data_IF_596609066598
#
_entry.id   IF_596609066598
#
_cell.length_a   1.000
_cell.length_b   1.000
_cell.length_c   1.000
_cell.angle_alpha   90.00
_cell.angle_beta   90.00
_cell.angle_gamma   90.00
#
_symmetry.space_group_name_H-M   'P 1'
#
loop_
_entity.id
_entity.type
_entity.pdbx_description
1 polymer ?
#
# COMPACT_ATOMS: atom_id res chain seq x y z
N UNK A 1 -68.71 -10.28 -31.35
CA UNK A 1 -69.86 -11.46 -30.41
C UNK A 1 -68.40 -11.79 -29.53
N UNK A 2 -68.78 -11.63 -28.57
CA UNK A 2 -67.78 -12.54 -27.49
C UNK A 2 -68.74 -14.06 -27.62
N UNK A 3 -68.20 -14.72 -27.25
CA UNK A 3 -68.64 -16.55 -26.96
C UNK A 3 -69.71 -16.27 -26.20
N UNK A 4 -71.09 -16.84 -26.70
CA UNK A 4 -72.02 -16.31 -25.32
C UNK A 4 -72.03 -17.44 -24.40
N UNK A 5 -71.73 -18.63 -24.24
CA UNK A 5 -71.68 -19.57 -23.33
C UNK A 5 -70.05 -20.34 -23.85
N UNK A 6 -69.16 -20.66 -22.16
CA UNK A 6 -68.28 -21.29 -22.17
C UNK A 6 -68.70 -23.25 -21.57
N UNK A 7 -68.25 -23.89 -22.13
CA UNK A 7 -68.25 -25.31 -21.66
C UNK A 7 -66.32 -25.48 -21.17
N UNK A 8 -66.43 -25.64 -19.85
CA UNK A 8 -64.93 -26.34 -19.34
C UNK A 8 -65.06 -27.31 -18.61
N UNK A 9 -63.95 -28.38 -18.85
CA UNK A 9 -63.47 -29.38 -17.74
C UNK A 9 -63.77 -28.78 -16.37
N UNK A 10 -63.85 -28.98 -15.50
CA UNK A 10 -63.80 -29.42 -13.97
C UNK A 10 -62.36 -28.57 -13.57
N UNK A 11 -61.02 -29.14 -14.10
CA UNK A 11 -60.14 -28.31 -14.35
C UNK A 11 -59.62 -26.64 -14.27
N UNK A 12 -60.22 -26.62 -15.25
CA UNK A 12 -60.44 -25.31 -16.13
C UNK A 12 -61.39 -24.29 -15.32
N UNK A 13 -62.78 -24.81 -14.91
CA UNK A 13 -63.77 -24.34 -14.54
C UNK A 13 -63.17 -23.38 -12.86
N UNK A 14 -62.18 -24.60 -11.61
CA UNK A 14 -61.79 -24.26 -10.82
C UNK A 14 -60.66 -22.89 -10.98
N UNK A 15 -60.15 -22.85 -11.89
CA UNK A 15 -58.90 -22.29 -12.23
C UNK A 15 -59.73 -20.95 -12.37
N UNK A 16 -60.59 -20.49 -13.15
CA UNK A 16 -61.92 -19.21 -13.04
C UNK A 16 -62.53 -19.41 -12.02
N UNK A 17 -62.46 -19.97 -11.09
CA UNK A 17 -63.62 -20.01 -9.70
C UNK A 17 -64.95 -20.19 -10.30
N UNK A 18 -64.99 -20.72 -10.98
CA UNK A 18 -66.72 -21.37 -11.69
C UNK A 18 -66.98 -23.18 -11.16
N UNK A 19 -67.96 -23.23 -10.79
CA UNK A 19 -68.96 -24.06 -10.33
C UNK A 19 -68.47 -25.21 -11.45
N UNK A 20 -67.95 -26.52 -11.17
CA UNK A 20 -67.65 -27.35 -12.18
C UNK A 20 -69.02 -28.09 -13.17
N UNK A 21 -69.85 -28.26 -12.22
CA UNK A 21 -71.50 -28.45 -12.84
C UNK A 21 -71.89 -27.65 -13.68
N UNK A 22 -72.33 -26.72 -13.11
CA UNK A 22 -72.28 -25.64 -14.31
C UNK A 22 -71.22 -25.11 -14.87
N UNK A 23 -70.24 -25.36 -15.29
CA UNK A 23 -69.41 -25.36 -16.20
C UNK A 23 -69.37 -26.18 -17.34
N UNK A 24 -69.90 -27.64 -16.94
CA UNK A 24 -69.77 -28.43 -17.96
C UNK A 24 -71.51 -28.19 -18.63
N UNK A 25 -72.01 -27.46 -18.23
CA UNK A 25 -73.71 -27.46 -18.83
C UNK A 25 -73.44 -26.04 -19.74
N UNK A 26 -72.28 -25.36 -19.50
CA UNK A 26 -72.03 -24.48 -20.08
C UNK A 26 -72.36 -22.91 -19.49
N UNK A 27 -71.82 -22.53 -19.13
CA UNK A 27 -71.93 -21.13 -18.45
C UNK A 27 -71.70 -19.57 -19.21
N UNK A 28 -72.49 -18.49 -18.77
CA UNK A 28 -71.85 -17.09 -19.71
C UNK A 28 -70.50 -17.69 -19.46
N UNK A 29 -70.35 -16.81 -20.66
CA UNK A 29 -68.83 -16.32 -21.42
C UNK A 29 -68.47 -15.38 -20.01
N UNK A 30 -69.54 -14.23 -19.47
CA UNK A 30 -69.29 -13.19 -18.43
C UNK A 30 -68.49 -13.77 -17.39
N UNK A 31 -68.91 -14.73 -16.79
CA UNK A 31 -68.63 -15.83 -15.88
C UNK A 31 -67.00 -15.69 -15.48
N UNK A 32 -66.61 -15.93 -16.98
CA UNK A 32 -65.47 -16.27 -17.42
C UNK A 32 -64.14 -15.10 -17.01
N UNK A 33 -64.54 -14.07 -17.83
CA UNK A 33 -64.35 -12.86 -17.46
C UNK A 33 -64.23 -12.14 -16.28
N UNK A 34 -65.22 -12.59 -15.38
CA UNK A 34 -65.05 -11.93 -14.14
C UNK A 34 -63.75 -12.40 -13.20
N UNK A 35 -63.66 -14.15 -13.57
CA UNK A 35 -62.63 -14.82 -12.70
C UNK A 35 -61.67 -13.77 -13.41
N UNK A 36 -60.99 -13.46 -14.29
CA UNK A 36 -60.03 -12.86 -14.82
C UNK A 36 -59.54 -11.12 -14.46
N UNK A 37 -58.41 -11.29 -13.72
CA UNK A 37 -57.70 -10.25 -12.88
C UNK A 37 -58.22 -8.95 -13.61
N UNK A 38 -58.44 -7.74 -12.95
CA UNK A 38 -59.02 -6.63 -13.65
C UNK A 38 -57.84 -5.89 -14.35
N UNK A 39 -56.78 -6.21 -14.27
CA UNK A 39 -56.12 -5.87 -15.11
C UNK A 39 -55.70 -5.93 -16.38
N UNK A 40 -55.83 -7.16 -16.28
CA UNK A 40 -55.74 -8.46 -17.98
C UNK A 40 -57.27 -8.26 -18.56
N UNK A 41 -58.45 -7.75 -17.70
CA UNK A 41 -59.55 -8.17 -19.09
C UNK A 41 -59.69 -7.75 -20.07
N UNK A 42 -59.17 -6.61 -20.40
CA UNK A 42 -59.29 -5.38 -21.40
C UNK A 42 -58.67 -6.36 -22.33
N UNK A 43 -57.60 -6.55 -22.42
CA UNK A 43 -56.42 -7.22 -23.33
C UNK A 43 -56.62 -8.44 -23.76
N UNK A 44 -57.55 -9.20 -22.60
CA UNK A 44 -57.79 -10.35 -23.05
C UNK A 44 -59.40 -10.38 -23.94
N UNK A 45 -60.39 -9.38 -23.74
CA UNK A 45 -61.17 -8.72 -24.45
C UNK A 45 -60.94 -8.84 -26.10
N UNK A 46 -60.01 -8.15 -26.19
CA UNK A 46 -59.42 -7.51 -27.08
C UNK A 46 -58.95 -8.39 -27.87
N UNK A 47 -58.21 -9.49 -27.24
CA UNK A 47 -57.38 -10.35 -28.29
C UNK A 47 -58.47 -11.35 -28.50
N UNK A 48 -59.39 -12.17 -27.49
CA UNK A 48 -60.73 -13.29 -28.03
C UNK A 48 -61.28 -12.36 -29.29
N UNK A 49 -61.62 -11.29 -29.27
CA UNK A 49 -62.32 -10.15 -30.14
C UNK A 49 -61.87 -10.28 -31.42
N UNK A 50 -60.24 -10.01 -31.63
CA UNK A 50 -59.44 -10.35 -32.82
C UNK A 50 -59.37 -11.89 -33.39
N UNK A 51 -59.51 -12.99 -32.44
CA UNK A 51 -58.81 -14.23 -32.91
C UNK A 51 -60.44 -14.82 -33.49
N UNK A 52 -61.35 -14.06 -33.11
CA UNK A 52 -62.92 -14.32 -33.76
C UNK A 52 -63.41 -13.72 -34.61
N UNK A 53 -62.51 -12.47 -34.69
CA UNK A 53 -63.06 -11.95 -36.32
C UNK A 53 -61.75 -11.96 -37.45
N UNK A 54 -60.75 -12.43 -37.05
CA UNK A 54 -59.28 -12.81 -37.92
C UNK A 54 -59.36 -14.30 -38.44
N UNK A 55 -59.15 -15.14 -37.22
CA UNK A 55 -59.57 -16.44 -36.99
C UNK A 55 -58.00 -17.10 -36.79
N UNK A 56 -56.89 -15.69 -36.40
CA UNK A 56 -55.60 -16.30 -35.77
C UNK A 56 -56.15 -16.69 -34.26
N UNK A 57 -55.32 -17.89 -33.72
CA UNK A 57 -54.84 -18.35 -33.09
C UNK A 57 -54.80 -17.95 -31.74
N UNK A 58 -55.94 -17.83 -30.76
CA UNK A 58 -55.67 -17.00 -29.71
C UNK A 58 -54.34 -17.76 -28.83
N UNK A 59 -53.68 -17.30 -28.13
CA UNK A 59 -52.35 -17.21 -27.41
C UNK A 59 -51.94 -16.27 -26.05
N UNK A 60 -52.43 -16.15 -25.32
CA UNK A 60 -51.90 -15.13 -24.00
C UNK A 60 -51.87 -16.20 -22.75
N UNK A 61 -51.07 -15.18 -22.45
CA UNK A 61 -50.21 -15.68 -20.64
C UNK A 61 -51.38 -14.65 -19.80
N UNK A 62 -52.40 -15.24 -18.85
CA UNK A 62 -53.56 -13.71 -18.05
C UNK A 62 -53.15 -14.36 -16.98
N UNK A 63 -53.85 -13.52 -15.61
CA UNK A 63 -54.13 -13.77 -14.41
C UNK A 63 -55.24 -14.03 -14.31
N UNK A 64 -55.49 -15.05 -13.44
CA UNK A 64 -57.01 -15.49 -12.86
C UNK A 64 -56.90 -15.39 -11.45
N UNK A 65 -58.35 -15.41 -11.02
CA UNK A 65 -58.72 -15.52 -9.54
C UNK A 65 -59.53 -16.27 -9.23
N UNK A 66 -58.80 -17.60 -8.84
CA UNK A 66 -59.46 -18.78 -8.31
C UNK A 66 -61.12 -18.75 -7.12
N UNK A 67 -61.84 -19.36 -7.28
CA UNK A 67 -62.45 -19.40 -6.15
C UNK A 67 -62.22 -19.12 -4.73
N UNK A 68 -61.00 -19.41 -4.07
CA UNK A 68 -59.94 -19.38 -3.03
C UNK A 68 -59.80 -17.84 -2.87
N UNK A 69 -59.59 -16.81 -4.18
CA UNK A 69 -58.89 -15.83 -3.79
C UNK A 69 -57.98 -15.24 -4.72
N UNK A 70 -57.34 -16.76 -4.64
CA UNK A 70 -55.62 -16.50 -5.61
C UNK A 70 -55.55 -16.11 -6.24
N UNK A 71 -54.42 -15.48 -7.15
CA UNK A 71 -54.04 -14.98 -7.61
C UNK A 71 -53.26 -16.53 -8.83
N UNK A 72 -53.50 -16.58 -10.29
CA UNK A 72 -52.73 -17.57 -10.43
C UNK A 72 -52.42 -17.25 -12.45
N UNK A 73 -51.45 -17.57 -12.52
CA UNK A 73 -51.23 -17.14 -13.75
C UNK A 73 -51.31 -18.30 -14.99
N UNK A 74 -51.85 -18.54 -15.90
CA UNK A 74 -52.45 -19.18 -17.13
C UNK A 74 -51.79 -18.99 -17.77
N UNK A 75 -51.32 -19.63 -18.74
CA UNK A 75 -50.88 -19.90 -20.33
C UNK A 75 -52.09 -20.49 -21.04
N UNK A 76 -52.92 -19.99 -21.78
CA UNK A 76 -54.37 -20.05 -22.81
C UNK A 76 -54.35 -19.96 -24.31
N UNK A 77 -54.26 -20.91 -24.53
CA UNK A 77 -54.22 -20.89 -26.42
C UNK A 77 -55.62 -21.36 -27.03
N UNK A 78 -56.12 -21.13 -27.50
CA UNK A 78 -57.59 -21.11 -28.67
C UNK A 78 -57.06 -21.18 -29.69
N UNK A 79 -58.65 -22.32 -30.50
CA UNK A 79 -58.51 -21.98 -32.19
C UNK A 79 -59.81 -21.73 -32.30
N UNK A 80 -59.89 -20.82 -33.01
CA UNK A 80 -61.64 -20.97 -33.74
C UNK A 80 -61.72 -21.28 -35.31
N UNK A 81 -62.79 -22.46 -34.70
CA UNK A 81 -63.22 -23.48 -35.92
C UNK A 81 -64.68 -22.48 -36.60
N UNK A 82 -64.55 -22.65 -37.77
CA UNK A 82 -65.19 -20.95 -38.82
C UNK A 82 -66.27 -22.00 -39.74
N UNK A 83 -67.26 -21.74 -40.07
CA UNK A 83 -68.25 -22.14 -41.47
C UNK A 83 -68.14 -21.11 -42.02
N UNK A 84 -68.95 -20.99 -43.20
CA UNK A 84 -69.27 -20.04 -44.24
C UNK A 84 -68.23 -18.23 -44.12
N UNK A 85 -66.88 -18.57 -43.46
CA UNK A 85 -65.97 -17.47 -43.13
C UNK A 85 -66.35 -17.03 -41.68
N UNK A 86 -67.57 -17.13 -40.96
CA UNK A 86 -68.09 -16.88 -39.72
C UNK A 86 -67.21 -17.93 -38.49
N UNK A 87 -66.79 -17.14 -37.40
CA UNK A 87 -66.23 -18.33 -36.30
C UNK A 87 -67.72 -18.53 -35.51
N UNK A 88 -67.94 -20.41 -35.36
CA UNK A 88 -68.77 -20.58 -35.00
C UNK A 88 -68.21 -21.73 -33.51
N UNK A 89 -67.27 -22.00 -33.43
CA UNK A 89 -66.65 -22.14 -31.66
C UNK A 89 -65.52 -22.17 -31.43
N UNK A 90 -65.06 -21.33 -30.45
CA UNK A 90 -63.45 -20.93 -29.74
C UNK A 90 -63.28 -22.30 -28.83
N UNK A 91 -62.24 -23.11 -29.50
CA UNK A 91 -62.02 -24.66 -28.27
C UNK A 91 -60.43 -24.04 -28.39
N UNK A 92 -60.30 -24.49 -26.90
CA UNK A 92 -59.19 -24.26 -26.56
C UNK A 92 -58.49 -24.92 -24.84
N UNK A 93 -57.35 -24.35 -24.37
CA UNK A 93 -56.90 -25.09 -23.19
C UNK A 93 -56.44 -23.91 -22.42
N UNK A 94 -56.05 -24.00 -21.11
CA UNK A 94 -55.43 -23.17 -20.23
C UNK A 94 -54.44 -24.39 -19.50
N UNK A 95 -53.23 -23.42 -19.25
CA UNK A 95 -52.20 -24.50 -18.42
C UNK A 95 -51.76 -23.51 -17.17
N UNK A 96 -51.50 -24.02 -16.11
CA UNK A 96 -51.55 -23.05 -15.12
C UNK A 96 -50.04 -22.77 -14.73
N UNK A 97 -49.27 -21.71 -14.52
CA UNK A 97 -48.07 -21.32 -15.16
C UNK A 97 -47.34 -20.61 -13.86
N UNK A 98 -48.16 -20.70 -12.41
CA UNK A 98 -47.72 -20.14 -11.61
C UNK A 98 -46.65 -20.27 -10.56
N UNK A 99 -46.23 -21.68 -10.65
CA UNK A 99 -44.96 -22.07 -10.15
C UNK A 99 -43.92 -22.13 -10.94
N UNK A 100 -43.87 -21.92 -12.37
CA UNK A 100 -42.83 -21.77 -13.56
C UNK A 100 -42.56 -20.63 -13.41
N UNK A 101 -43.72 -19.40 -13.07
CA UNK A 101 -43.15 -18.05 -13.13
C UNK A 101 -42.56 -17.40 -12.11
N UNK A 102 -43.10 -18.33 -10.43
CA UNK A 102 -42.06 -18.22 -9.32
C UNK A 102 -40.90 -18.02 -9.26
N UNK A 103 -40.83 -19.64 -9.80
CA UNK A 103 -39.31 -20.26 -9.50
C UNK A 103 -38.71 -19.21 -10.47
N UNK A 104 -38.83 -18.50 -12.06
CA UNK A 104 -38.16 -17.94 -12.64
C UNK A 104 -37.93 -16.12 -11.78
N UNK A 105 -39.01 -16.01 -11.38
CA UNK A 105 -38.85 -14.75 -10.50
C UNK A 105 -37.46 -15.08 -9.17
N UNK A 106 -37.90 -16.32 -9.05
CA UNK A 106 -37.21 -16.60 -7.61
C UNK A 106 -35.84 -16.57 -7.96
N UNK A 107 -34.84 -16.83 -9.13
CA UNK A 107 -33.89 -16.84 -9.72
C UNK A 107 -33.62 -16.01 -10.31
N UNK A 108 -34.44 -15.10 -10.85
CA UNK A 108 -34.19 -13.04 -11.27
C UNK A 108 -33.68 -12.99 -9.98
N UNK A 109 -34.19 -13.15 -8.95
CA UNK A 109 -34.36 -12.48 -8.21
C UNK A 109 -33.13 -12.50 -7.28
N UNK A 110 -32.73 -13.67 -7.23
CA UNK A 110 -31.32 -14.40 -6.79
C UNK A 110 -29.99 -13.97 -7.21
N UNK A 111 -30.31 -13.85 -8.54
CA UNK A 111 -29.10 -13.42 -9.57
C UNK A 111 -29.01 -11.75 -9.69
N UNK A 112 -29.91 -11.12 -9.27
CA UNK A 112 -29.90 -9.39 -8.88
C UNK A 112 -29.31 -9.00 -7.82
N UNK A 113 -29.57 -10.17 -6.63
CA UNK A 113 -29.01 -10.02 -5.67
C UNK A 113 -27.49 -10.51 -5.50
N UNK A 114 -27.16 -11.37 -5.78
CA UNK A 114 -25.82 -11.95 -6.23
C UNK A 114 -25.08 -10.81 -6.92
N UNK A 115 -25.68 -10.10 -8.54
CA UNK A 115 -24.42 -8.87 -8.99
C UNK A 115 -24.58 -8.02 -7.66
N UNK A 116 -25.90 -7.62 -6.99
CA UNK A 116 -25.19 -6.33 -6.28
C UNK A 116 -24.61 -6.56 -5.53
N UNK A 117 -24.45 -7.60 -4.61
CA UNK A 117 -23.08 -7.95 -2.82
C UNK A 117 -21.89 -8.02 -4.23
N UNK A 118 -22.09 -8.70 -4.93
CA UNK A 118 -20.26 -8.55 -6.04
C UNK A 118 -20.19 -7.25 -6.27
N UNK A 119 -20.81 -6.25 -6.81
CA UNK A 119 -20.72 -5.07 -6.97
C UNK A 119 -20.52 -4.37 -6.10
N UNK A 120 -20.60 -4.34 -4.91
CA UNK A 120 -20.72 -3.02 -3.74
C UNK A 120 -19.84 -3.68 -2.65
N UNK A 121 -19.12 -4.93 -3.16
CA UNK A 121 -17.90 -5.20 -2.35
C UNK A 121 -16.75 -4.54 -2.95
N UNK A 122 -15.95 -3.95 -1.78
CA UNK A 122 -14.64 -3.26 -2.27
C UNK A 122 -13.64 -4.08 -3.27
N UNK A 123 -13.56 -4.93 -3.82
CA UNK A 123 -12.71 -5.88 -3.76
C UNK A 123 -13.39 -6.75 -5.63
N UNK A 124 -11.94 -6.72 -6.47
CA UNK A 124 -12.03 -7.78 -7.78
C UNK A 124 -12.59 -9.03 -7.45
N UNK A 125 -13.65 -9.34 -7.71
CA UNK A 125 -14.59 -10.46 -7.70
C UNK A 125 -14.77 -11.18 -8.71
N UNK A 126 -14.45 -12.58 -9.39
CA UNK A 126 -14.28 -12.97 -10.52
C UNK A 126 -15.33 -14.60 -9.73
N UNK A 127 -15.04 -15.36 -11.14
CA UNK A 127 -15.63 -16.68 -11.15
C UNK A 127 -14.97 -17.22 -12.42
N UNK A 128 -14.86 -18.08 -12.57
CA UNK A 128 -14.27 -19.82 -13.89
C UNK A 128 -15.39 -20.48 -13.83
N UNK A 129 -15.45 -21.06 -15.09
CA UNK A 129 -15.79 -22.31 -15.38
C UNK A 129 -14.94 -23.56 -14.84
N UNK A 130 -15.41 -24.43 -15.06
CA UNK A 130 -15.02 -26.02 -14.93
C UNK A 130 -13.73 -26.15 -16.00
N UNK A 131 -13.55 -25.39 -17.24
CA UNK A 131 -12.41 -25.11 -18.45
C UNK A 131 -11.27 -23.88 -17.68
N UNK A 132 -11.42 -23.38 -16.46
CA UNK A 132 -10.71 -22.26 -16.00
C UNK A 132 -10.73 -21.10 -16.58
N UNK A 133 -12.24 -20.56 -17.28
CA UNK A 133 -12.42 -19.35 -17.96
C UNK A 133 -13.39 -18.55 -17.43
N UNK A 134 -12.78 -17.15 -17.14
CA UNK A 134 -13.51 -16.40 -16.18
C UNK A 134 -15.36 -16.24 -16.86
N UNK A 135 -16.08 -16.31 -16.03
CA UNK A 135 -17.44 -16.42 -16.47
C UNK A 135 -18.91 -15.21 -16.10
N UNK A 136 -17.31 -15.18 -14.65
CA UNK A 136 -18.32 -14.00 -14.12
C UNK A 136 -16.75 -12.33 -14.09
N UNK A 137 -16.81 -11.15 -13.52
CA UNK A 137 -16.32 -10.27 -13.12
C UNK A 137 -17.19 -8.99 -12.45
N UNK A 138 -17.02 -8.74 -11.53
CA UNK A 138 -17.97 -7.29 -11.05
C UNK A 138 -17.31 -6.21 -11.32
N UNK A 139 -18.24 -5.39 -11.32
CA UNK A 139 -18.39 -3.94 -11.97
C UNK A 139 -17.21 -2.66 -11.26
N UNK A 140 -16.21 -3.75 -10.44
CA UNK A 140 -14.93 -2.94 -9.68
C UNK A 140 -13.55 -2.97 -10.91
N UNK A 141 -13.84 -4.07 -11.70
CA UNK A 141 -12.91 -4.26 -12.75
C UNK A 141 -12.88 -3.15 -13.78
N UNK A 142 -13.97 -2.15 -13.71
CA UNK A 142 -14.48 -1.34 -15.01
C UNK A 142 -13.76 0.07 -14.25
N UNK A 143 -13.99 -0.17 -12.60
CA UNK A 143 -13.21 1.14 -11.92
C UNK A 143 -11.99 1.21 -12.02
N UNK A 144 -11.21 -0.08 -11.93
CA UNK A 144 -9.87 -0.19 -12.06
C UNK A 144 -8.79 0.08 -13.09
N UNK A 145 -9.53 -0.55 -14.05
CA UNK A 145 -8.96 -1.04 -15.51
C UNK A 145 -9.67 0.21 -16.64
N UNK A 146 -10.48 0.69 -16.37
CA UNK A 146 -11.03 2.04 -16.82
C UNK A 146 -11.95 1.04 -18.10
N UNK A 147 -12.05 -0.35 -18.13
CA UNK A 147 -12.53 -0.88 -19.53
C UNK A 147 -13.76 -1.88 -19.04
N UNK A 148 -14.95 -2.12 -19.50
CA UNK A 148 -15.75 -3.13 -19.25
C UNK A 148 -15.47 -4.66 -18.23
N UNK A 149 -16.02 -4.69 -17.58
CA UNK A 149 -15.84 -6.31 -16.88
C UNK A 149 -15.89 -7.38 -17.89
N UNK A 150 -16.96 -7.14 -18.67
CA UNK A 150 -16.66 -7.89 -19.93
C UNK A 150 -15.91 -8.33 -20.48
N UNK A 151 -14.64 -7.65 -20.79
CA UNK A 151 -13.49 -7.72 -21.22
C UNK A 151 -12.80 -8.69 -20.44
N UNK A 152 -12.82 -9.07 -19.54
CA UNK A 152 -12.30 -9.58 -18.83
C UNK A 152 -12.76 -11.24 -18.75
N UNK A 153 -14.05 -11.99 -19.18
CA UNK A 153 -14.61 -12.98 -19.98
C UNK A 153 -13.18 -13.93 -20.41
N UNK A 154 -13.60 -14.62 -20.12
CA UNK A 154 -12.93 -16.12 -20.80
C UNK A 154 -10.91 -15.62 -20.51
N UNK A 155 -10.70 -15.72 -21.36
CA UNK A 155 -8.87 -15.39 -21.35
C UNK A 155 -8.35 -13.94 -21.59
N UNK A 156 -9.26 -12.58 -21.13
CA UNK A 156 -9.18 -11.22 -21.32
C UNK A 156 -8.17 -10.57 -20.37
N UNK A 157 -8.49 -11.53 -18.90
CA UNK A 157 -7.45 -11.10 -18.06
C UNK A 157 -6.13 -11.22 -18.29
N UNK A 158 -5.39 -11.84 -19.26
CA UNK A 158 -4.39 -11.79 -19.60
C UNK A 158 -3.86 -10.28 -19.94
N UNK A 159 -4.15 -9.69 -20.62
CA UNK A 159 -3.75 -8.40 -20.93
C UNK A 159 -3.52 -7.10 -20.31
N UNK A 160 -4.29 -7.68 -18.86
CA UNK A 160 -4.35 -6.58 -17.84
C UNK A 160 -2.75 -6.87 -16.52
N UNK A 161 -2.86 -8.26 -16.88
CA UNK A 161 -2.11 -8.63 -16.10
C UNK A 161 -0.05 -8.33 -17.20
N UNK A 162 1.03 -8.17 -16.55
CA UNK A 162 1.96 -7.58 -16.68
C UNK A 162 2.82 -8.42 -17.62
N UNK A 163 3.51 -8.62 -18.70
CA UNK A 163 3.95 -9.07 -19.43
C UNK A 163 4.96 -10.36 -18.70
N UNK A 164 6.02 -9.79 -17.99
CA UNK A 164 6.94 -10.58 -16.92
C UNK A 164 6.70 -11.89 -16.16
N UNK A 165 5.37 -10.96 -15.42
CA UNK A 165 4.73 -11.85 -14.76
C UNK A 165 3.89 -13.11 -15.35
N UNK A 166 3.22 -12.65 -16.40
CA UNK A 166 2.06 -13.52 -16.85
C UNK A 166 2.49 -15.11 -17.23
N UNK A 167 3.66 -15.55 -17.52
CA UNK A 167 4.12 -17.00 -17.54
C UNK A 167 3.96 -17.79 -15.91
N UNK A 168 4.74 -17.16 -14.98
CA UNK A 168 5.15 -17.68 -13.65
C UNK A 168 3.26 -17.64 -13.13
N UNK A 169 2.35 -16.51 -13.05
CA UNK A 169 0.98 -16.31 -13.15
C UNK A 169 0.00 -18.09 -13.50
N UNK A 170 0.21 -18.29 -15.20
CA UNK A 170 -0.26 -18.97 -15.99
C UNK A 170 0.16 -20.57 -15.07
N UNK A 171 1.68 -20.41 -14.92
CA UNK A 171 1.67 -21.99 -14.38
C UNK A 171 1.03 -22.20 -13.12
N UNK A 172 1.02 -21.19 -11.94
CA UNK A 172 1.05 -20.94 -10.41
C UNK A 172 -0.51 -21.89 -10.32
N UNK A 173 -1.53 -20.85 -11.37
CA UNK A 173 -2.88 -20.96 -11.45
C UNK A 173 -3.44 -22.71 -11.91
N UNK A 174 -2.68 -22.64 -13.02
CA UNK A 174 -2.83 -24.38 -13.72
C UNK A 174 -2.65 -25.51 -12.62
N UNK A 175 -1.27 -24.99 -12.13
CA UNK A 175 -0.97 -26.36 -11.10
C UNK A 175 -2.19 -26.03 -9.82
N UNK A 176 -2.65 -25.15 -9.51
CA UNK A 176 -3.62 -25.00 -8.47
C UNK A 176 -4.92 -25.50 -9.35
N UNK A 177 -5.21 -25.15 -10.42
CA UNK A 177 -6.74 -25.88 -10.97
C UNK A 177 -6.53 -27.46 -11.36
N UNK A 178 -5.39 -28.10 -11.80
CA UNK A 178 -5.30 -29.41 -11.74
C UNK A 178 -5.35 -30.02 -10.87
N UNK A 179 -4.97 -29.27 -9.51
CA UNK A 179 -4.81 -30.29 -8.11
C UNK A 179 -6.55 -29.75 -7.64
N UNK A 180 -7.03 -28.75 -7.98
CA UNK A 180 -8.11 -28.52 -7.12
C UNK A 180 -7.97 -27.79 -5.91
N UNK A 181 -6.82 -26.66 -5.67
CA UNK A 181 -6.48 -26.38 -4.17
C UNK A 181 -6.82 -25.01 -4.65
N UNK A 182 -6.90 -24.28 -2.98
CA UNK A 182 -6.91 -23.17 -2.88
C UNK A 182 -6.08 -22.35 -3.81
N UNK A 183 -6.34 -21.16 -4.33
CA UNK A 183 -4.80 -20.94 -5.36
C UNK A 183 -4.54 -18.59 -4.71
N UNK A 184 -3.23 -18.87 -4.62
CA UNK A 184 -3.10 -17.61 -4.26
C UNK A 184 -1.95 -17.44 -4.61
N UNK A 185 -1.85 -16.25 -5.24
CA UNK A 185 -0.70 -15.68 -6.19
C UNK A 185 -0.91 -13.92 -5.94
N UNK A 186 0.19 -13.15 -6.16
CA UNK A 186 0.60 -11.66 -6.05
C UNK A 186 1.28 -11.56 -7.67
N UNK A 187 0.57 -10.47 -8.23
CA UNK A 187 1.00 -10.13 -9.74
C UNK A 187 0.83 -8.78 -9.89
N UNK A 188 1.60 -8.25 -10.72
CA UNK A 188 1.69 -7.00 -11.17
C UNK A 188 0.90 -7.01 -12.48
N UNK A 189 -0.23 -5.83 -12.57
CA UNK A 189 -1.17 -5.23 -13.34
C UNK A 189 -0.84 -3.69 -13.82
N UNK A 190 -1.42 -3.71 -15.02
CA UNK A 190 -1.79 -1.93 -15.34
C UNK A 190 -2.90 -2.01 -15.18
N UNK A 191 -3.27 -0.71 -14.50
CA UNK A 191 -4.57 -0.07 -14.16
C UNK A 191 -4.74 1.55 -16.00
N UNK A 192 -5.88 1.82 -15.45
CA UNK A 192 -6.75 2.30 -16.71
C UNK A 192 -5.42 3.56 -16.77
N UNK A 193 -4.68 4.14 -16.01
CA UNK A 193 -3.89 5.24 -16.46
C UNK A 193 -2.45 4.47 -16.86
N UNK A 194 -2.44 3.12 -16.96
CA UNK A 194 -1.04 2.22 -17.30
C UNK A 194 -0.04 2.31 -16.05
N UNK A 195 -0.52 2.68 -14.86
CA UNK A 195 0.64 2.72 -13.58
C UNK A 195 0.09 1.29 -13.57
N UNK A 196 1.80 0.73 -12.55
CA UNK A 196 1.74 -0.74 -11.85
C UNK A 196 0.86 -0.51 -10.92
N UNK A 197 0.16 -2.06 -10.72
CA UNK A 197 -0.19 -2.06 -9.52
C UNK A 197 -0.03 -3.79 -8.82
N UNK A 198 -0.03 -3.75 -8.13
CA UNK A 198 0.19 -5.18 -7.38
C UNK A 198 -1.23 -5.60 -7.02
N UNK A 199 -1.66 -6.72 -7.71
CA UNK A 199 -2.71 -7.33 -6.66
C UNK A 199 -2.40 -8.61 -5.68
N UNK A 200 -3.61 -9.27 -5.17
CA UNK A 200 -3.23 -10.29 -4.44
C UNK A 200 -4.36 -11.07 -4.89
N UNK A 201 -4.22 -11.78 -5.70
CA UNK A 201 -4.91 -13.01 -6.20
C UNK A 201 -5.54 -14.45 -5.61
N UNK A 202 -6.49 -14.26 -4.75
CA UNK A 202 -7.43 -15.19 -3.82
C UNK A 202 -8.40 -16.24 -4.64
N UNK A 203 -8.22 -17.41 -4.93
CA UNK A 203 -9.51 -18.28 -5.38
C UNK A 203 -9.76 -19.83 -4.65
N UNK A 204 -11.21 -20.08 -4.07
CA UNK A 204 -10.80 -21.46 -4.13
C UNK A 204 -12.27 -21.98 -5.23
N UNK A 205 -11.85 -23.69 -4.86
CA UNK A 205 -13.03 -24.36 -6.17
C UNK A 205 -13.76 -24.48 -5.54
N UNK A 206 -15.07 -24.47 -6.37
CA UNK A 206 -16.33 -24.23 -6.54
C UNK A 206 -17.26 -25.70 -6.79
N UNK A 207 -17.80 -26.46 -6.14
CA UNK A 207 -18.36 -27.71 -6.13
C UNK A 207 -19.72 -27.59 -6.09
N UNK A 208 -20.54 -28.08 -7.23
CA UNK A 208 -22.18 -28.83 -6.73
C UNK A 208 -22.34 -29.57 -5.67
N UNK A 209 -23.90 -29.44 -5.28
CA UNK A 209 -24.13 -30.88 -4.50
C UNK A 209 -23.78 -31.83 -4.59
N UNK A 210 -23.07 -32.63 -5.95
CA UNK A 210 -22.96 -33.79 -6.08
C UNK A 210 -21.28 -34.06 -5.87
N UNK A 211 -20.65 -32.91 -5.42
CA UNK A 211 -18.97 -32.57 -5.39
C UNK A 211 -18.39 -32.73 -6.58
N UNK A 212 -19.28 -32.53 -7.66
CA UNK A 212 -18.55 -31.99 -9.56
C UNK A 212 -17.72 -30.48 -9.31
N UNK A 213 -16.74 -30.24 -9.91
CA UNK A 213 -15.65 -29.14 -10.17
C UNK A 213 -16.85 -28.05 -11.08
N UNK A 214 -16.12 -27.19 -10.74
CA UNK A 214 -17.80 -25.89 -11.26
C UNK A 214 -16.76 -24.92 -11.78
N UNK A 215 -15.43 -24.78 -11.28
CA UNK A 215 -14.91 -23.40 -11.77
C UNK A 215 -14.07 -23.40 -9.86
N UNK A 216 -14.20 -21.72 -10.14
CA UNK A 216 -13.17 -21.36 -8.85
C UNK A 216 -14.11 -19.90 -8.77
N UNK A 217 -14.16 -20.05 -7.75
CA UNK A 217 -14.51 -18.27 -7.14
C UNK A 217 -13.57 -17.60 -6.38
N UNK A 218 -13.27 -16.55 -6.77
CA UNK A 218 -11.60 -15.51 -6.16
C UNK A 218 -12.04 -13.91 -6.06
N UNK A 219 -11.26 -13.48 -5.49
CA UNK A 219 -11.22 -12.34 -5.50
C UNK A 219 -9.76 -11.45 -5.88
N UNK A 220 -9.68 -10.83 -5.93
CA UNK A 220 -8.32 -10.15 -5.97
C UNK A 220 -8.41 -8.50 -5.29
N UNK A 221 -7.14 -8.35 -4.08
CA UNK A 221 -7.06 -7.35 -3.71
C UNK A 221 -5.95 -6.36 -3.68
N UNK A 222 -6.10 -5.25 -3.93
CA UNK A 222 -4.89 -3.92 -4.04
C UNK A 222 -3.88 -4.21 -3.21
N UNK A 223 -2.65 -4.40 -3.73
CA UNK A 223 -1.91 -4.29 -2.32
C UNK A 223 -0.73 -3.69 -2.64
N UNK A 224 -0.93 -2.53 -3.36
CA UNK A 224 0.14 -1.55 -4.29
C UNK A 224 0.59 -0.76 -2.98
N UNK A 225 0.01 -0.48 -1.96
CA UNK A 225 0.34 0.26 -1.11
C UNK A 225 0.93 0.22 -0.11
N UNK A 226 0.33 -1.26 -0.13
CA UNK A 226 1.59 -2.10 1.20
C UNK A 226 2.94 -2.92 0.74
N UNK A 227 3.04 -2.62 -0.68
CA UNK A 227 4.10 -3.25 -1.23
C UNK A 227 5.00 -1.98 -1.49
N UNK A 228 4.77 -0.65 -1.71
CA UNK A 228 5.68 0.36 -1.62
C UNK A 228 5.74 0.18 -0.29
N UNK A 229 4.93 0.45 0.56
CA UNK A 229 5.63 0.72 2.14
C UNK A 229 6.66 -0.53 2.84
N UNK A 230 6.13 -1.69 2.12
CA UNK A 230 7.48 -2.72 2.41
C UNK A 230 8.70 -2.45 1.45
N UNK A 231 8.61 -1.93 0.67
CA UNK A 231 10.28 -1.81 -0.10
C UNK A 231 10.96 -0.46 0.77
N UNK A 232 10.04 0.76 0.99
CA UNK A 232 10.66 1.80 1.58
C UNK A 232 10.99 1.15 3.04
N UNK A 233 10.40 0.33 3.70
CA UNK A 233 11.26 0.17 5.00
C UNK A 233 12.33 -0.67 4.88
N UNK A 234 12.47 -1.78 3.39
CA UNK A 234 13.52 -2.40 3.49
C UNK A 234 14.92 -1.37 2.87
N UNK A 235 14.54 -0.44 2.22
CA UNK A 235 15.40 0.89 1.83
C UNK A 235 16.04 1.43 3.32
N UNK A 236 15.23 1.80 4.31
CA UNK A 236 15.83 2.22 5.19
C UNK A 236 16.36 1.48 6.07
N UNK A 237 16.03 0.46 6.14
CA UNK A 237 16.69 -0.76 7.13
C UNK A 237 18.28 -0.86 6.80
N UNK A 238 18.27 -0.63 4.99
CA UNK A 238 19.84 -0.93 4.36
C UNK A 238 20.64 -0.21 4.73
N UNK A 239 19.38 1.43 4.33
CA UNK A 239 20.52 2.40 4.76
C UNK A 239 21.03 2.57 6.50
N UNK A 240 20.20 2.33 7.17
CA UNK A 240 20.72 2.14 8.91
C UNK A 240 21.83 0.95 8.84
N UNK A 241 21.65 -0.13 8.23
CA UNK A 241 22.81 -0.73 8.28
C UNK A 241 24.12 -0.34 7.31
N UNK A 242 24.19 0.01 6.45
CA UNK A 242 25.20 0.77 6.17
C UNK A 242 25.82 1.77 6.94
N UNK A 243 25.04 2.63 7.90
CA UNK A 243 25.42 3.82 9.16
C UNK A 243 26.06 3.13 9.84
N UNK A 244 25.19 1.99 10.55
CA UNK A 244 25.21 1.29 11.59
C UNK A 244 27.27 0.52 11.41
N UNK A 245 27.11 -0.07 10.59
CA UNK A 245 28.71 -0.59 9.70
C UNK A 245 29.62 0.48 9.68
N UNK A 246 29.39 1.39 9.45
CA UNK A 246 30.33 2.85 8.86
C UNK A 246 30.45 3.03 10.84
N UNK A 247 29.82 3.52 11.13
CA UNK A 247 30.11 3.77 13.17
C UNK A 247 30.91 2.44 13.61
N UNK A 248 30.46 1.42 13.10
CA UNK A 248 31.48 0.42 13.75
C UNK A 248 32.36 0.34 13.73
N UNK A 249 33.12 0.39 12.77
CA UNK A 249 34.12 0.57 11.50
C UNK A 249 35.45 1.57 12.28
N UNK A 250 34.27 3.09 12.82
CA UNK A 250 35.77 4.19 13.27
C UNK A 250 35.95 3.40 14.70
N UNK A 251 34.70 3.16 15.71
CA UNK A 251 34.71 2.64 16.50
C UNK A 251 36.13 2.01 17.00
N UNK A 252 36.05 0.94 15.72
CA UNK A 252 37.01 -0.66 15.92
C UNK A 252 38.52 0.60 15.11
N UNK A 253 38.69 1.48 14.39
CA UNK A 253 40.21 2.31 14.31
C UNK A 253 40.13 3.31 15.01
N UNK A 254 39.17 4.06 15.77
CA UNK A 254 39.64 4.44 17.34
C UNK A 254 40.04 3.45 18.63
N UNK A 255 39.64 2.63 18.51
CA UNK A 255 40.19 1.61 19.92
C UNK A 255 41.46 0.81 19.49
N UNK A 256 41.39 0.65 18.24
CA UNK A 256 43.52 0.04 17.83
C UNK A 256 44.16 0.86 17.45
N UNK A 257 43.68 1.85 17.16
CA UNK A 257 44.97 2.76 17.39
C UNK A 257 45.43 3.32 18.73
N UNK A 258 43.99 3.66 19.63
CA UNK A 258 44.19 4.12 20.59
C UNK A 258 45.16 2.94 21.47
N UNK A 259 44.99 1.26 21.63
CA UNK A 259 45.95 0.48 22.34
C UNK A 259 47.07 0.55 21.45
N UNK A 260 47.55 0.52 20.80
CA UNK A 260 49.29 0.53 20.16
C UNK A 260 50.01 1.48 20.80
N UNK A 261 49.33 2.28 21.86
CA UNK A 261 50.37 3.43 21.69
C UNK A 261 50.45 3.81 23.59
N UNK A 262 50.05 3.06 23.97
CA UNK A 262 49.47 2.81 25.60
C UNK A 262 50.81 1.78 26.26
N UNK A 263 51.42 2.36 27.54
CA UNK A 263 52.08 1.41 28.24
C UNK A 263 51.53 0.70 29.83
N UNK A 264 50.21 1.30 30.25
CA UNK A 264 49.61 0.72 31.05
C UNK A 264 48.31 0.29 30.77
N UNK A 265 47.83 -0.65 31.09
CA UNK A 265 46.26 -1.00 30.98
C UNK A 265 45.39 -0.16 31.32
N UNK A 266 45.55 0.80 32.53
CA UNK A 266 44.43 1.55 33.26
C UNK A 266 44.87 3.23 32.17
N UNK A 267 45.85 3.49 31.72
CA UNK A 267 45.85 4.42 30.74
C UNK A 267 44.87 3.90 29.81
N UNK A 268 45.26 3.26 29.01
CA UNK A 268 44.66 2.51 27.74
C UNK A 268 43.11 2.39 28.10
N UNK A 269 42.51 1.72 29.61
CA UNK A 269 41.36 2.19 29.74
C UNK A 269 40.56 3.48 29.44
N UNK A 270 41.05 4.42 30.16
CA UNK A 270 40.82 5.87 30.57
C UNK A 270 40.44 6.51 29.25
N UNK A 271 41.78 6.38 28.32
CA UNK A 271 42.01 7.37 26.56
C UNK A 271 40.90 6.67 25.95
N UNK A 272 40.18 5.77 26.18
CA UNK A 272 39.50 4.70 24.92
C UNK A 272 38.11 5.44 25.83
N UNK A 273 37.78 5.41 26.85
CA UNK A 273 36.61 5.53 27.72
C UNK A 273 36.09 7.33 27.09
N UNK A 274 37.33 7.80 27.20
CA UNK A 274 37.07 9.90 26.83
C UNK A 274 36.45 9.62 25.44
N UNK A 275 37.50 8.80 24.31
CA UNK A 275 37.15 8.82 23.54
C UNK A 275 35.87 8.37 22.28
N UNK A 276 35.18 7.36 23.63
CA UNK A 276 33.82 6.95 23.00
C UNK A 276 32.81 7.56 23.47
N UNK A 277 33.13 8.84 24.85
CA UNK A 277 32.40 9.50 24.82
C UNK A 277 32.55 10.53 23.93
N UNK A 278 33.15 10.83 23.53
CA UNK A 278 33.38 12.23 22.35
C UNK A 278 32.97 11.69 21.35
N UNK A 279 33.08 10.38 20.57
CA UNK A 279 32.01 9.59 19.56
C UNK A 279 30.88 9.71 19.83
N UNK A 280 30.35 9.24 21.03
CA UNK A 280 29.00 8.76 21.16
C UNK A 280 27.90 10.51 21.06
N UNK A 281 28.64 11.77 21.61
CA UNK A 281 28.64 13.30 21.70
C UNK A 281 28.42 13.83 20.51
N UNK A 282 29.58 13.49 19.36
CA UNK A 282 29.65 13.83 18.16
C UNK A 282 28.70 13.25 17.59
N UNK A 283 28.03 11.71 17.57
CA UNK A 283 26.78 10.80 16.85
C UNK A 283 25.40 11.54 17.77
N UNK A 284 25.53 12.62 18.94
CA UNK A 284 24.00 12.91 19.13
C UNK A 284 23.86 14.12 18.14
N UNK A 285 25.09 15.08 18.31
CA UNK A 285 24.53 16.58 17.08
C UNK A 285 24.26 16.10 15.52
N UNK A 286 25.08 15.21 15.12
CA UNK A 286 24.64 14.24 14.05
C UNK A 286 23.13 13.97 13.59
N UNK A 287 22.88 13.26 14.41
CA UNK A 287 21.30 12.65 14.74
C UNK A 287 20.73 13.63 14.70
N UNK A 288 20.66 14.48 15.46
CA UNK A 288 19.85 15.64 15.95
C UNK A 288 19.40 16.51 14.37
N UNK A 289 20.45 16.74 14.03
CA UNK A 289 20.77 17.72 12.17
C UNK A 289 20.33 16.76 11.55
N UNK A 290 20.06 15.48 11.59
CA UNK A 290 19.45 14.72 10.43
C UNK A 290 20.97 14.15 9.52
N UNK A 291 22.06 13.84 9.91
CA UNK A 291 22.92 13.63 9.28
C UNK A 291 23.90 14.71 7.87
N UNK A 292 22.85 15.92 8.01
CA UNK A 292 22.92 16.96 6.72
C UNK A 292 24.09 17.81 7.18
N UNK A 293 24.80 17.92 8.46
CA UNK A 293 26.03 18.52 8.91
C UNK A 293 25.81 18.90 10.27
N UNK A 294 26.48 19.52 11.12
CA UNK A 294 26.49 20.04 12.37
C UNK A 294 27.21 21.66 12.36
N UNK A 295 26.79 22.50 12.62
CA UNK A 295 27.63 23.38 13.60
C UNK A 295 28.85 23.44 14.24
N UNK A 296 29.96 24.12 13.78
CA UNK A 296 31.21 23.93 14.46
C UNK A 296 31.14 24.69 15.53
N UNK A 297 29.76 25.55 15.94
CA UNK A 297 30.13 26.20 17.33
C UNK A 297 29.17 25.18 18.13
N UNK A 298 28.45 24.42 17.94
CA UNK A 298 27.73 23.07 18.86
C UNK A 298 28.70 21.98 19.10
N UNK A 299 29.77 21.73 18.01
CA UNK A 299 30.61 20.82 18.19
C UNK A 299 31.68 21.30 19.43
N UNK A 300 31.88 22.52 18.91
CA UNK A 300 32.96 22.77 19.72
C UNK A 300 32.87 22.94 21.50
N UNK A 301 31.32 23.50 21.86
CA UNK A 301 30.87 23.56 22.68
C UNK A 301 30.56 22.15 23.57
N UNK A 302 30.34 21.17 22.83
CA UNK A 302 30.29 20.00 23.52
C UNK A 302 31.28 19.10 23.89
N UNK A 303 32.33 19.32 22.91
CA UNK A 303 33.60 18.69 23.72
C UNK A 303 34.01 19.31 24.40
N UNK A 304 33.80 21.05 24.37
CA UNK A 304 34.27 21.74 25.51
C UNK A 304 33.39 21.45 27.19
N UNK A 305 31.94 21.28 26.70
CA UNK A 305 31.37 20.95 28.29
C UNK A 305 31.89 20.45 29.77
N UNK A 306 32.74 19.33 29.44
CA UNK A 306 33.44 18.85 30.90
C UNK A 306 34.20 19.87 31.65
N UNK A 307 34.40 20.99 31.00
CA UNK A 307 35.46 21.53 31.20
C UNK A 307 35.61 23.07 31.20
N UNK A 308 33.71 23.30 30.72
CA UNK A 308 33.14 24.40 31.81
C UNK A 308 32.73 24.07 33.21
N UNK A 309 33.11 24.75 33.73
CA UNK A 309 32.71 25.20 35.11
C UNK A 309 31.61 26.70 34.68
N UNK A 310 30.24 26.59 35.60
CA UNK A 310 29.58 27.30 35.71
C UNK A 310 30.26 28.95 36.66
N UNK A 311 30.30 30.11 35.58
CA UNK A 311 31.00 31.27 36.13
C UNK A 311 32.37 31.86 35.50
N UNK A 312 33.10 30.20 34.81
CA UNK A 312 34.60 31.01 34.29
C UNK A 312 34.69 31.03 33.26
N UNK A 313 35.27 32.55 32.77
CA UNK A 313 35.31 33.16 31.28
C UNK A 313 36.58 32.60 30.47
N UNK A 314 37.10 31.05 31.34
CA UNK A 314 38.74 30.71 30.72
C UNK A 314 38.57 29.64 29.42
N UNK A 315 37.35 29.39 28.96
CA UNK A 315 37.25 28.45 27.22
C UNK A 315 35.79 30.17 26.60
N UNK A 316 36.94 30.68 25.67
CA UNK A 316 36.26 31.18 24.58
C UNK A 316 36.03 30.80 23.14
N UNK A 317 35.08 31.11 22.95
CA UNK A 317 34.62 30.01 21.40
C UNK A 317 34.05 31.09 20.61
N UNK A 318 34.65 31.58 19.17
CA UNK A 318 34.38 32.54 18.32
C UNK A 318 34.70 32.42 17.23
N UNK A 319 33.65 32.71 16.30
CA UNK A 319 33.66 32.78 15.14
C UNK A 319 32.73 33.02 14.22
N UNK A 320 32.10 33.18 12.88
CA UNK A 320 30.97 32.83 12.15
C UNK A 320 30.52 31.64 12.18
N UNK A 321 28.71 31.89 12.32
CA UNK A 321 28.00 30.06 12.15
C UNK A 321 28.77 29.61 10.52
N UNK A 322 29.15 28.15 10.71
CA UNK A 322 29.48 27.64 9.43
C UNK A 322 28.93 25.87 10.09
N UNK A 323 28.04 25.43 8.76
CA UNK A 323 27.98 23.74 9.04
C UNK A 323 29.07 23.36 8.25
N UNK A 324 29.47 22.22 8.65
CA UNK A 324 30.41 21.31 8.85
C UNK A 324 29.79 20.03 8.19
N UNK A 325 30.63 18.80 7.10
CA UNK A 325 30.20 17.49 6.74
C UNK A 325 30.49 17.17 7.98
N UNK A 326 29.48 15.88 8.08
CA UNK A 326 29.72 14.96 9.24
C UNK A 326 31.30 14.46 9.49
N UNK A 327 32.07 14.33 8.24
CA UNK A 327 33.23 13.72 8.44
C UNK A 327 34.01 14.89 9.31
N UNK A 328 34.18 15.95 8.75
CA UNK A 328 34.95 17.02 9.29
C UNK A 328 34.51 17.43 11.21
N UNK A 329 32.89 17.33 11.06
CA UNK A 329 32.24 17.54 12.52
C UNK A 329 32.99 16.57 13.25
N UNK A 330 32.95 14.96 13.38
CA UNK A 330 33.45 14.31 14.25
C UNK A 330 35.04 14.25 14.42
N UNK A 331 35.70 14.64 13.21
CA UNK A 331 37.20 14.70 13.65
C UNK A 331 37.66 15.99 14.08
N UNK A 332 36.78 17.21 14.07
CA UNK A 332 37.10 18.56 14.93
C UNK A 332 36.79 18.04 16.47
N UNK A 333 35.34 17.52 16.38
CA UNK A 333 35.26 16.89 18.22
C UNK A 333 35.97 16.18 18.88
N UNK A 334 37.00 15.17 17.83
CA UNK A 334 38.05 14.47 18.60
C UNK A 334 39.24 15.21 18.83
N UNK A 335 39.58 16.55 17.91
CA UNK A 335 40.98 17.27 18.07
C UNK A 335 40.15 18.17 19.07
N UNK A 336 39.25 18.30 19.64
CA UNK A 336 39.15 19.37 20.48
C UNK A 336 38.96 18.61 21.48
N UNK A 337 38.26 17.62 21.73
CA UNK A 337 38.80 16.54 22.85
C UNK A 337 40.06 16.56 23.39
N UNK A 338 41.03 16.18 22.26
CA UNK A 338 42.43 15.82 22.77
C UNK A 338 42.83 17.29 23.17
N UNK A 339 42.81 18.44 22.33
CA UNK A 339 43.76 19.50 22.62
C UNK A 339 42.99 20.23 24.55
N UNK A 340 42.18 19.83 24.67
CA UNK A 340 41.03 20.35 26.35
C UNK A 340 41.70 19.18 26.94
N UNK A 341 41.81 18.15 26.83
CA UNK A 341 42.45 17.17 27.72
C UNK A 341 43.71 17.65 27.84
N UNK A 342 44.65 18.21 26.74
CA UNK A 342 46.16 18.69 26.87
C UNK A 342 46.19 20.16 27.97
N UNK A 343 45.60 20.44 27.28
CA UNK A 343 45.38 21.86 28.14
C UNK A 343 45.04 21.95 29.75
N UNK A 344 44.31 20.82 30.55
CA UNK A 344 44.15 20.43 31.52
C UNK A 344 45.19 19.75 32.23
N UNK A 345 45.56 18.71 31.41
CA UNK A 345 47.20 17.97 31.96
C UNK A 345 48.58 18.70 31.98
N UNK A 346 48.75 19.29 31.15
CA UNK A 346 50.01 20.35 30.66
C UNK A 346 50.14 21.54 30.72
N UNK A 347 48.59 22.20 29.90
CA UNK A 347 48.38 23.74 29.38
C UNK A 347 47.92 24.62 30.66
N UNK A 348 47.27 25.46 29.27
CA UNK A 348 46.73 26.35 30.32
C UNK A 348 45.40 26.45 31.53
N UNK A 349 44.84 24.80 31.28
CA UNK A 349 44.03 24.53 31.95
C UNK A 349 44.26 24.28 32.92
N UNK A 350 45.75 23.74 33.31
CA UNK A 350 46.14 23.17 34.54
C UNK A 350 46.26 23.68 35.84
N UNK A 351 46.47 25.14 35.00
CA UNK A 351 46.46 26.61 36.63
C UNK A 351 44.86 26.95 36.59
N UNK A 352 45.23 27.74 37.57
CA UNK A 352 43.75 28.69 37.69
C UNK A 352 43.38 29.58 36.78
N UNK A 353 44.68 30.83 36.15
CA UNK A 353 44.82 31.86 35.37
C UNK A 353 44.95 31.53 34.04
N UNK A 354 45.32 30.53 33.57
CA UNK A 354 45.16 30.23 32.03
C UNK A 354 43.97 30.36 31.01
N UNK A 355 43.89 30.62 30.28
CA UNK A 355 42.74 30.72 28.83
C UNK A 355 42.88 29.58 28.12
N UNK A 356 41.80 28.86 27.42
CA UNK A 356 42.30 28.38 26.12
C UNK A 356 41.20 29.51 24.93
N UNK A 357 41.47 29.67 23.98
CA UNK A 357 40.54 30.17 22.88
C UNK A 357 40.43 29.74 21.72
N UNK A 358 39.13 29.47 20.74
CA UNK A 358 39.14 28.97 19.75
C UNK A 358 38.54 29.81 19.22
N UNK A 359 38.98 30.26 18.05
CA UNK A 359 38.66 31.17 17.28
C UNK A 359 38.38 30.42 15.72
N UNK A 360 37.35 31.01 14.92
CA UNK A 360 37.62 30.50 13.57
C UNK A 360 36.98 31.89 12.53
N UNK A 361 37.51 31.72 10.99
CA UNK A 361 37.42 32.37 10.44
C UNK A 361 37.38 32.19 8.66
N UNK A 362 36.49 32.48 7.77
CA UNK A 362 35.79 31.61 6.79
C UNK A 362 36.81 32.83 5.72
N UNK A 363 38.14 32.52 4.62
CA UNK A 363 38.58 32.55 3.71
C UNK A 363 38.57 31.91 2.39
N UNK A 364 39.00 32.72 1.54
CA UNK A 364 39.27 32.41 -0.06
C UNK A 364 40.41 31.59 0.27
N UNK A 365 39.73 30.23 -0.16
CA UNK A 365 40.92 29.18 -0.60
C UNK A 365 41.30 28.80 -2.12
N UNK A 366 42.38 28.27 -2.35
CA UNK A 366 43.16 28.25 -3.48
C UNK A 366 41.86 27.97 -4.46
N UNK A 367 40.91 27.14 -4.39
CA UNK A 367 39.86 27.09 -6.16
C UNK A 367 38.88 28.47 -5.74
N UNK A 368 39.39 29.00 -4.79
CA UNK A 368 38.20 30.44 -4.39
C UNK A 368 37.14 29.80 -4.07
N UNK A 369 37.21 28.37 -3.65
CA UNK A 369 36.37 28.40 -2.34
C UNK A 369 36.19 28.24 -0.84
N UNK A 370 35.25 28.31 -0.27
CA UNK A 370 35.57 28.80 0.99
C UNK A 370 36.33 28.13 1.58
N UNK A 371 37.08 28.25 2.58
CA UNK A 371 37.85 27.47 3.53
C UNK A 371 38.42 27.95 5.22
N UNK A 372 38.22 27.02 5.83
CA UNK A 372 37.86 27.29 7.24
C UNK A 372 39.40 27.57 7.75
N UNK A 373 39.59 28.83 8.16
CA UNK A 373 40.67 29.16 9.10
C UNK A 373 40.51 29.01 10.23
N UNK A 374 40.88 27.74 11.15
CA UNK A 374 40.44 27.58 12.96
C UNK A 374 41.79 27.91 13.80
N UNK A 375 41.78 28.31 14.87
CA UNK A 375 43.02 28.56 15.61
C UNK A 375 42.43 27.82 17.02
N UNK A 376 42.96 27.59 17.61
CA UNK A 376 43.18 26.68 18.97
C UNK A 376 44.18 27.75 19.83
N UNK A 377 44.31 28.68 20.52
CA UNK A 377 45.26 29.04 21.34
C UNK A 377 45.14 29.14 22.85
N UNK A 378 46.05 28.62 23.55
CA UNK A 378 46.51 28.57 24.86
C UNK A 378 47.39 29.68 25.75
N UNK A 379 46.65 30.21 26.58
CA UNK A 379 47.30 31.91 27.34
C UNK A 379 47.43 31.72 28.33
N UNK A 380 48.53 32.08 29.79
CA UNK A 380 48.57 32.54 31.14
C UNK A 380 48.75 31.01 31.68
N UNK A 381 49.47 29.98 31.22
CA UNK A 381 49.25 28.45 31.55
C UNK A 381 50.93 28.42 32.13
N UNK A 382 51.28 27.34 31.98
CA UNK A 382 52.68 27.62 33.02
C UNK A 382 53.43 27.60 31.19
N UNK A 383 54.90 27.52 31.57
CA UNK A 383 55.64 27.67 30.14
C UNK A 383 56.20 26.43 29.48
N UNK A 384 55.08 26.46 28.17
CA UNK A 384 55.30 25.32 27.46
C UNK A 384 56.70 25.50 26.62
N UNK A 385 56.92 23.46 26.64
CA UNK A 385 57.99 23.04 26.47
C UNK A 385 57.76 22.32 25.13
N UNK A 386 58.26 22.29 23.98
CA UNK A 386 58.23 21.27 22.88
C UNK A 386 58.74 19.98 23.27
N UNK A 387 57.51 19.04 23.41
CA UNK A 387 57.74 17.56 24.08
C UNK A 387 59.18 16.91 23.07
N UNK A 388 59.21 15.83 24.30
CA UNK A 388 60.12 15.30 23.70
C UNK A 388 60.04 14.27 23.39
N UNK A 389 59.01 13.77 22.94
CA UNK A 389 58.46 12.64 22.54
C UNK A 389 57.00 12.93 22.02
N UNK A 390 57.01 13.11 20.42
CA UNK A 390 55.33 13.18 19.89
C UNK A 390 54.57 12.21 20.24
N UNK A 391 53.51 12.33 21.18
CA UNK A 391 52.99 11.65 21.60
C UNK A 391 51.85 11.19 20.67
N UNK A 392 50.69 10.47 21.15
CA UNK A 392 49.42 10.16 20.43
C UNK A 392 49.02 11.16 20.37
N UNK A 393 48.63 12.09 20.66
CA UNK A 393 47.42 13.72 20.64
C UNK A 393 48.03 14.39 19.67
N UNK A 394 49.76 14.54 19.93
CA UNK A 394 50.02 15.67 18.87
C UNK A 394 50.20 14.70 16.97
N UNK A 395 49.97 12.95 16.86
CA UNK A 395 49.82 12.21 15.95
C UNK A 395 48.54 12.41 15.22
N UNK A 396 47.70 12.20 16.53
CA UNK A 396 46.35 12.17 15.69
C UNK A 396 45.73 13.92 15.41
N UNK A 397 46.39 14.74 15.69
CA UNK A 397 45.89 15.88 15.30
C UNK A 397 46.80 16.36 14.53
N UNK A 398 48.20 16.15 13.79
CA UNK A 398 48.58 16.64 13.11
C UNK A 398 48.63 16.14 11.90
N UNK A 399 48.16 14.28 12.00
CA UNK A 399 48.22 13.34 10.90
C UNK A 399 46.94 13.01 10.58
N UNK A 400 46.03 12.92 11.69
CA UNK A 400 45.07 12.21 11.03
C UNK A 400 43.74 13.55 10.95
N UNK A 401 43.68 14.61 11.58
CA UNK A 401 43.14 15.36 11.04
C UNK A 401 42.87 16.44 10.01
N UNK A 402 44.41 16.24 9.79
CA UNK A 402 44.41 16.87 8.28
C UNK A 402 43.77 15.91 7.06
N UNK A 403 44.24 14.35 6.99
CA UNK A 403 43.73 13.58 6.38
C UNK A 403 42.23 13.92 6.16
N UNK A 404 41.41 13.87 7.43
CA UNK A 404 39.87 13.58 7.15
C UNK A 404 39.45 14.96 6.84
N UNK A 405 40.14 16.18 7.25
CA UNK A 405 39.73 17.95 6.93
C UNK A 405 40.30 18.35 5.22
N UNK A 406 41.20 17.19 4.56
CA UNK A 406 41.60 17.11 3.21
C UNK A 406 42.38 18.67 3.47
N UNK A 407 43.10 18.42 4.35
CA UNK A 407 43.54 20.26 5.07
C UNK A 407 44.83 20.08 5.40
N UNK A 408 45.73 21.66 5.92
CA UNK A 408 46.89 21.38 6.79
C UNK A 408 46.58 21.95 8.28
N UNK A 409 47.11 21.23 8.88
CA UNK A 409 47.49 21.45 10.79
C UNK A 409 48.42 21.65 10.99
N UNK A 410 48.80 22.76 12.03
CA UNK A 410 50.04 22.93 12.84
C UNK A 410 50.18 23.02 14.24
N UNK A 411 50.84 22.73 14.75
CA UNK A 411 50.71 22.84 16.22
C UNK A 411 52.23 23.37 16.84
N UNK A 412 52.00 24.70 17.14
CA UNK A 412 53.09 25.02 17.52
C UNK A 412 52.96 25.39 19.67
N UNK A 413 54.45 25.12 20.02
CA UNK A 413 54.31 24.84 21.28
C UNK A 413 55.21 26.21 21.49
N UNK A 414 55.00 27.25 22.27
CA UNK A 414 55.58 28.61 22.35
C UNK A 414 55.15 28.85 23.89
N UNK A 415 56.51 29.28 24.15
CA UNK A 415 56.36 29.62 25.89
C UNK A 415 55.42 29.86 26.61
N UNK A 416 54.81 30.76 26.19
CA UNK A 416 53.14 31.41 26.16
C UNK A 416 52.01 30.74 26.19
N UNK A 417 52.25 29.59 25.51
CA UNK A 417 51.03 28.54 25.44
C UNK A 417 51.13 27.64 23.88
N UNK A 418 50.22 26.69 23.83
CA UNK A 418 50.20 25.39 22.48
C UNK A 418 49.53 26.71 21.73
N UNK A 419 49.46 26.88 20.20
CA UNK A 419 48.72 26.97 19.49
C UNK A 419 48.87 26.29 18.24
N UNK A 420 47.35 25.67 17.93
CA UNK A 420 47.04 24.81 16.72
C UNK A 420 46.21 25.77 15.64
N UNK A 421 46.78 25.45 14.75
CA UNK A 421 46.29 26.10 13.41
C UNK A 421 45.92 24.79 12.66
N UNK A 422 44.01 24.86 12.33
CA UNK A 422 43.99 24.33 11.03
C UNK A 422 43.57 25.40 9.78
N UNK A 423 43.69 24.44 8.47
CA UNK A 423 43.18 25.45 7.32
C UNK A 423 42.91 24.29 6.70
N UNK A 424 41.42 24.03 6.06
CA UNK A 424 40.44 22.89 5.35
C UNK A 424 39.17 23.93 4.60
N UNK A 425 39.39 22.72 3.59
CA UNK A 425 38.42 23.47 2.51
C UNK A 425 37.07 22.99 3.24
N UNK A 426 36.26 23.96 3.08
CA UNK A 426 34.47 23.66 2.85
C UNK A 426 34.16 23.21 2.00
N UNK A 427 33.80 21.74 2.03
CA UNK A 427 32.90 21.06 0.87
C UNK A 427 31.02 21.41 1.55
N UNK A 428 30.98 22.21 0.54
CA UNK A 428 29.24 22.79 0.86
C UNK A 428 28.54 21.62 0.67
#
# INVERSE_FOLDING_TARGET
>A
MTPDRVQADARLARLFGVDPAEAAAGRPAEAYLAGIHPDDREGVVAALRESITTGHPFRRDMRVIGADGAVRWIAVEGRSSRENGRAVRLAGAAVDITERRRHESALRESEARFRHMADSAPALIWMTDDAGQIVFANMHYDHLFGRPAGDILGNGWREIVDPDDLPAFEEAFGEAFAERRPFRAEVRVRDRHGAVRWLRCEGVPRLDDAHRFLGYTGCNVDITDAKVAEERRDLLINELNHRVKNTLATVQSVATQTLRNVHTADQARRDIEARLIALSRAHDVLTRENWEGASLREIAAQALAPYRNAGETRLLVAGPDVRLSPRMALALAMAFQELATNAVKYGALSNDTGRVRIAWRIRPGEDRRPALSLRWEESGGPPVQAPSRRGFGSRLIEQGLARDLDGTVTIGFEPGGVVCTVEAPLRG
#
